data_IF_249241210526
#
_entry.id   IF_249241210526
#
_cell.length_a   1.000
_cell.length_b   1.000
_cell.length_c   1.000
_cell.angle_alpha   90.00
_cell.angle_beta   90.00
_cell.angle_gamma   90.00
#
_symmetry.space_group_name_H-M   'P 1'
#
loop_
_entity.id
_entity.type
_entity.pdbx_description
1 polymer ?
#
# COMPACT_ATOMS: atom_id res chain seq x y z
N UNK A 1 4.96 0.86 -9.38
CA UNK A 1 4.08 1.69 -9.01
C UNK A 1 3.04 0.90 -8.11
N UNK A 2 2.79 1.81 -7.16
CA UNK A 2 1.94 1.19 -6.29
C UNK A 2 0.32 1.45 -6.62
N UNK A 3 -0.41 0.26 -6.79
CA UNK A 3 -1.90 -0.09 -7.44
C UNK A 3 -2.74 0.26 -6.21
N UNK A 4 -2.70 1.23 -6.10
CA UNK A 4 -3.52 1.83 -5.24
C UNK A 4 -5.21 2.49 -5.43
N UNK A 5 -5.43 2.22 -6.37
CA UNK A 5 -6.17 2.71 -7.38
C UNK A 5 -7.74 2.37 -6.95
N UNK A 6 -9.09 3.50 -6.79
CA UNK A 6 -9.80 2.92 -6.66
C UNK A 6 -11.32 3.86 -7.59
N UNK A 7 -12.43 3.30 -7.48
CA UNK A 7 -13.04 3.87 -8.01
C UNK A 7 -13.71 5.52 -7.98
N UNK A 8 -13.15 5.72 -6.95
CA UNK A 8 -13.08 7.75 -6.98
C UNK A 8 -11.47 7.96 -7.04
N UNK A 9 -11.33 9.35 -7.79
CA UNK A 9 -10.28 9.54 -7.90
C UNK A 9 -9.48 10.65 -7.32
N UNK A 10 -10.82 11.17 -6.00
CA UNK A 10 -9.99 11.84 -5.26
C UNK A 10 -9.81 11.21 -4.24
N UNK A 11 -10.37 10.05 -3.69
CA UNK A 11 -9.45 8.55 -2.83
C UNK A 11 -8.57 8.06 -3.40
N UNK A 12 -8.34 7.60 -4.66
CA UNK A 12 -7.02 7.88 -5.37
C UNK A 12 -5.88 8.42 -4.93
N UNK A 13 -6.26 9.67 -5.08
CA UNK A 13 -5.21 10.88 -4.81
C UNK A 13 -5.06 11.03 -3.40
N UNK A 14 -5.62 10.66 -2.30
CA UNK A 14 -5.74 10.58 -0.94
C UNK A 14 -4.67 9.74 -0.28
N UNK A 15 -4.44 8.52 -1.00
CA UNK A 15 -3.98 6.92 -0.93
C UNK A 15 -2.81 7.70 -1.46
N UNK A 16 -2.40 8.32 -2.78
CA UNK A 16 -1.45 8.72 -2.97
C UNK A 16 -0.22 10.13 -2.36
N UNK A 17 -1.03 10.81 -1.42
CA UNK A 17 -0.69 11.64 -0.71
C UNK A 17 -0.34 10.95 0.55
N UNK A 18 -1.03 9.60 1.19
CA UNK A 18 -0.33 9.16 2.19
C UNK A 18 1.05 8.00 1.51
N UNK A 19 1.12 7.88 0.59
CA UNK A 19 2.43 7.21 -0.03
C UNK A 19 3.75 8.12 0.19
N UNK A 20 3.39 9.14 -0.80
CA UNK A 20 3.78 10.25 -0.56
C UNK A 20 4.57 10.43 0.99
N UNK A 21 3.75 10.62 1.92
CA UNK A 21 4.44 11.20 3.15
C UNK A 21 4.20 9.52 4.21
N UNK A 22 5.27 8.78 3.28
CA UNK A 22 5.84 7.41 4.14
C UNK A 22 6.71 7.56 3.43
N UNK A 23 7.18 8.53 2.16
CA UNK A 23 8.16 8.08 1.32
C UNK A 23 7.97 7.52 0.56
N UNK A 24 6.85 6.32 0.21
CA UNK A 24 7.38 5.37 -0.68
C UNK A 24 6.82 5.44 -2.21
N UNK A 25 7.02 6.64 -2.40
CA UNK A 25 6.70 7.55 -4.16
C UNK A 25 7.96 7.56 -4.68
N UNK A 26 8.13 7.53 -5.84
CA UNK A 26 9.83 7.78 -6.63
C UNK A 26 9.31 8.73 -7.58
N UNK A 27 10.29 9.81 -7.76
CA UNK A 27 9.95 11.51 -8.43
C UNK A 27 9.16 10.76 -9.99
N UNK A 28 9.54 9.93 -10.53
CA UNK A 28 8.37 9.13 -11.84
C UNK A 28 7.23 8.50 -11.67
N UNK A 29 7.49 8.53 -10.60
CA UNK A 29 5.75 7.92 -10.28
C UNK A 29 4.67 9.40 -10.43
N UNK A 30 5.03 10.49 -9.84
CA UNK A 30 4.28 11.23 -9.82
C UNK A 30 3.36 12.22 -10.75
N UNK A 31 4.23 12.34 -12.29
CA UNK A 31 3.57 12.54 -13.44
C UNK A 31 2.70 11.42 -13.77
N UNK A 32 2.92 10.30 -13.55
CA UNK A 32 1.88 9.46 -14.43
C UNK A 32 0.93 9.29 -13.26
N UNK A 33 0.80 9.54 -11.82
CA UNK A 33 -0.72 10.05 -11.19
C UNK A 33 -1.05 11.34 -11.41
N UNK A 34 -0.58 11.96 -11.44
CA UNK A 34 -1.39 13.68 -12.19
C UNK A 34 -1.85 13.56 -13.48
N UNK A 35 -1.22 12.89 -14.44
CA UNK A 35 -1.78 12.21 -15.99
C UNK A 35 -3.86 11.37 -15.76
N UNK A 36 -3.45 10.48 -14.65
CA UNK A 36 -4.14 9.74 -14.45
C UNK A 36 -5.63 10.30 -13.80
N UNK A 37 -5.57 11.34 -12.38
CA UNK A 37 -6.09 12.28 -11.90
C UNK A 37 -7.05 13.47 -12.92
N UNK A 38 -6.06 13.66 -14.18
CA UNK A 38 -6.76 14.63 -14.52
C UNK A 38 -7.76 14.17 -15.62
N UNK A 39 -7.39 12.38 -15.82
CA UNK A 39 -8.01 11.91 -17.19
C UNK A 39 -9.12 11.45 -16.74
N UNK A 40 -9.47 10.64 -14.98
CA UNK A 40 -10.43 10.70 -14.31
C UNK A 40 -11.01 12.17 -14.05
N UNK A 41 -10.82 13.17 -13.64
CA UNK A 41 -12.00 14.47 -14.10
C UNK A 41 -11.79 14.97 -12.90
N UNK A 42 -10.31 15.16 -12.21
CA UNK A 42 -9.96 15.48 -11.22
C UNK A 42 -8.66 16.70 -11.65
N UNK A 43 -9.01 18.23 -11.63
CA UNK A 43 -8.37 19.38 -12.11
C UNK A 43 -8.01 20.07 -11.06
N UNK A 44 -6.57 20.36 -11.17
CA UNK A 44 -6.25 21.41 -10.64
C UNK A 44 -4.74 22.05 -11.25
N UNK A 45 -4.24 23.31 -10.94
CA UNK A 45 -3.07 23.83 -11.64
C UNK A 45 -2.21 22.64 -12.15
N UNK A 46 -1.71 22.69 -10.55
CA UNK A 46 -0.38 21.62 -9.99
C UNK A 46 -0.52 20.89 -10.98
N UNK A 47 -1.76 19.57 -10.76
CA UNK A 47 -1.39 18.34 -11.30
C UNK A 47 -1.56 18.95 -12.98
N UNK A 48 -2.24 19.95 -13.48
CA UNK A 48 -1.68 20.08 -15.08
C UNK A 48 0.10 19.89 -15.22
N UNK A 49 0.53 20.84 -14.12
CA UNK A 49 2.43 21.18 -14.49
C UNK A 49 2.76 19.89 -14.02
N UNK A 50 2.50 19.70 -13.59
CA UNK A 50 3.25 17.98 -13.08
C UNK A 50 3.18 16.63 -13.98
N UNK A 51 1.58 16.34 -14.31
CA UNK A 51 1.96 15.62 -15.88
C UNK A 51 2.87 16.18 -16.66
N UNK A 52 2.98 17.24 -17.41
CA UNK A 52 3.96 17.96 -18.21
C UNK A 52 5.21 17.54 -17.91
N UNK A 53 5.58 17.09 -16.67
CA UNK A 53 7.17 17.40 -16.17
C UNK A 53 7.89 16.40 -16.92
N UNK A 54 8.82 16.89 -17.93
CA UNK A 54 9.83 15.66 -18.29
C UNK A 54 11.18 15.64 -17.50
N UNK A 55 11.18 14.27 -17.06
CA UNK A 55 12.86 13.89 -16.11
C UNK A 55 12.32 14.78 -14.78
N UNK A 56 11.63 14.08 -13.91
CA UNK A 56 11.07 14.47 -12.95
C UNK A 56 12.14 14.33 -11.71
N UNK A 57 12.52 14.94 -11.26
CA UNK A 57 13.31 15.13 -9.63
C UNK A 57 12.28 16.02 -8.75
N UNK A 58 12.78 14.92 -7.17
CA UNK A 58 11.62 15.09 -6.38
C UNK A 58 11.53 16.41 -5.79
N UNK A 59 12.88 17.03 -5.79
CA UNK A 59 13.03 18.31 -5.25
C UNK A 59 11.79 19.33 -6.23
N UNK A 60 11.70 19.05 -7.58
CA UNK A 60 10.58 19.85 -8.26
C UNK A 60 9.03 19.19 -8.28
N UNK A 61 8.91 17.40 -8.82
CA UNK A 61 7.22 17.57 -8.44
C UNK A 61 7.22 17.05 -7.62
N UNK A 62 7.76 17.21 -5.78
CA UNK A 62 7.55 16.97 -4.63
C UNK A 62 6.65 18.26 -3.99
N UNK A 63 6.95 19.29 -4.11
CA UNK A 63 6.46 20.63 -4.00
C UNK A 63 4.88 20.60 -5.16
N UNK A 64 5.44 20.25 -6.39
CA UNK A 64 3.60 20.50 -7.21
C UNK A 64 2.73 19.65 -6.53
N UNK A 65 3.37 18.52 -5.94
CA UNK A 65 2.55 17.11 -5.80
C UNK A 65 1.42 17.95 -4.55
N UNK A 66 1.96 18.86 -3.51
CA UNK A 66 1.47 18.36 -2.34
C UNK A 66 0.87 20.14 -2.76
N UNK A 67 1.17 21.31 -3.64
CA UNK A 67 0.30 21.97 -4.17
C UNK A 67 -0.94 21.67 -4.72
N UNK A 68 -0.92 20.61 -5.82
CA UNK A 68 -2.23 20.26 -6.22
C UNK A 68 -2.87 19.70 -5.17
N UNK A 69 -2.70 18.84 -3.60
CA UNK A 69 -3.35 18.78 -2.61
C UNK A 69 -3.81 20.17 -1.85
N UNK A 70 -3.04 20.65 -1.65
CA UNK A 70 -3.77 21.98 -1.44
C UNK A 70 -4.73 22.61 -2.01
N UNK A 71 -4.73 22.64 -2.92
CA UNK A 71 -5.88 23.54 -4.68
C UNK A 71 -7.07 22.27 -4.15
N UNK A 72 -6.88 21.15 -4.34
CA UNK A 72 -7.99 20.08 -3.73
C UNK A 72 -8.36 19.93 -2.71
N UNK A 73 -8.42 20.58 -1.45
CA UNK A 73 -8.35 20.59 -0.27
C UNK A 73 -7.95 19.33 0.44
N UNK A 74 -7.16 18.95 0.34
CA UNK A 74 -6.59 17.11 0.62
C UNK A 74 -5.22 18.12 1.51
N UNK A 75 -6.05 17.83 2.98
CA UNK A 75 -4.62 18.33 3.77
C UNK A 75 -3.69 17.55 3.77
N UNK A 76 -2.00 17.69 4.79
CA UNK A 76 -0.98 17.17 4.70
C UNK A 76 -1.71 15.97 5.46
N UNK A 77 -1.15 14.97 5.14
CA UNK A 77 -1.43 13.54 5.85
C UNK A 77 -0.40 13.77 7.18
N UNK A 78 -0.58 12.91 8.22
CA UNK A 78 0.45 12.80 9.67
C UNK A 78 1.05 11.01 8.89
N UNK A 79 2.12 11.42 9.04
CA UNK A 79 2.76 9.89 8.88
C UNK A 79 1.84 8.44 9.54
N UNK A 80 1.42 8.49 11.12
CA UNK A 80 0.83 7.87 11.18
C UNK A 80 -0.56 7.35 10.54
N UNK A 81 -0.99 8.18 10.18
CA UNK A 81 -2.50 8.20 9.85
C UNK A 81 -2.24 7.71 8.27
N UNK A 82 -1.27 8.05 7.52
CA UNK A 82 -1.02 7.50 5.87
C UNK A 82 -0.65 6.25 6.39
N UNK A 83 0.17 5.52 7.25
CA UNK A 83 0.20 4.19 7.45
C UNK A 83 -0.79 3.47 7.40
N UNK A 84 -1.77 3.96 8.68
CA UNK A 84 -3.07 3.06 8.50
C UNK A 84 -4.08 3.34 7.63
N UNK A 85 -4.10 4.08 6.61
CA UNK A 85 -5.09 4.79 5.37
C UNK A 85 -4.58 3.58 4.40
N UNK A 86 -3.12 3.13 4.18
CA UNK A 86 -2.61 2.36 3.07
C UNK A 86 -2.66 0.90 3.56
N UNK A 87 -2.68 1.14 4.82
CA UNK A 87 -2.29 -0.78 4.96
C UNK A 87 -4.22 -0.59 5.15
N UNK A 88 -4.93 0.22 5.86
CA UNK A 88 -6.52 -0.35 5.30
C UNK A 88 -6.65 -0.69 4.30
N UNK A 89 -6.22 0.46 2.65
CA UNK A 89 -6.42 -0.38 1.46
C UNK A 89 -5.50 -1.68 1.30
N UNK A 90 -4.66 -2.01 1.39
CA UNK A 90 -4.08 -3.27 1.15
C UNK A 90 -4.73 -4.08 1.63
N UNK A 91 -5.17 -3.83 2.90
CA UNK A 91 -6.01 -5.20 3.37
C UNK A 91 -7.29 -5.50 3.00
N UNK A 92 -8.15 -4.32 2.56
CA UNK A 92 -9.06 -4.23 1.71
C UNK A 92 -8.57 -5.23 0.22
N UNK A 93 -7.92 -4.78 -0.30
CA UNK A 93 -7.13 -5.30 -1.57
C UNK A 93 -6.94 -6.88 -1.99
N UNK A 94 -6.62 -7.43 -0.65
CA UNK A 94 -6.10 -8.80 -0.27
C UNK A 94 -7.55 -9.59 -0.20
N UNK A 95 -8.75 -9.14 0.19
CA UNK A 95 -9.98 -9.87 -0.38
C UNK A 95 -10.32 -9.58 -1.97
N UNK A 96 -10.00 -8.81 -2.87
CA UNK A 96 -10.03 -8.99 -4.09
C UNK A 96 -9.69 -10.41 -4.83
N UNK A 97 -10.11 -11.18 -5.35
CA UNK A 97 -10.00 -12.22 -5.93
C UNK A 97 -9.19 -12.43 -7.04
N UNK A 98 -9.36 -11.09 -7.84
CA UNK A 98 -9.04 -11.09 -9.30
C UNK A 98 -7.03 -10.64 -9.01
N UNK A 99 -7.19 -10.24 -7.52
CA UNK A 99 -5.20 -10.20 -6.89
C UNK A 99 -4.82 -11.64 -6.86
N UNK A 100 -3.38 -11.56 -6.83
CA UNK A 100 -2.91 -12.28 -6.42
C UNK A 100 -2.15 -11.92 -4.60
N UNK A 101 -3.12 -12.40 -3.35
CA UNK A 101 -2.24 -11.77 -2.23
C UNK A 101 -1.21 -11.60 -1.70
N UNK A 102 0.08 -12.53 -2.61
CA UNK A 102 1.72 -12.34 -2.73
C UNK A 102 1.95 -10.95 -3.04
N UNK A 103 0.77 -9.95 -4.36
CA UNK A 103 1.76 -9.10 -4.13
C UNK A 103 1.39 -7.68 -3.47
N UNK A 104 0.13 -7.94 -3.19
CA UNK A 104 -0.42 -6.87 -1.87
C UNK A 104 -0.03 -7.01 -0.77
N UNK A 105 0.74 -8.36 -0.14
CA UNK A 105 1.66 -8.33 0.90
C UNK A 105 2.73 -7.81 0.83
N UNK A 106 3.50 -8.15 -0.57
CA UNK A 106 4.83 -7.04 -0.58
C UNK A 106 4.61 -5.40 -0.65
N UNK A 107 3.33 -5.15 -0.99
CA UNK A 107 3.03 -3.48 -0.61
C UNK A 107 2.61 -3.41 0.63
N UNK A 108 2.25 -4.08 1.35
CA UNK A 108 2.05 -3.95 2.94
C UNK A 108 2.91 -4.29 3.77
N UNK A 109 4.53 -4.80 3.28
CA UNK A 109 5.64 -5.03 3.78
C UNK A 109 6.26 -3.92 3.72
N UNK A 110 5.77 -3.20 2.79
CA UNK A 110 7.07 -1.90 2.59
C UNK A 110 6.21 -0.70 3.02
N UNK A 111 5.49 -0.78 3.38
CA UNK A 111 4.22 -0.21 4.62
C UNK A 111 4.60 0.08 6.22
N UNK A 112 4.55 -1.22 6.41
CA UNK A 112 5.29 -1.58 7.79
C UNK A 112 6.59 -1.07 7.67
N UNK A 113 7.47 -1.33 7.00
CA UNK A 113 8.55 -0.73 7.46
C UNK A 113 8.73 0.60 6.90
N UNK A 114 8.32 1.48 6.12
CA UNK A 114 7.94 2.98 6.30
C UNK A 114 7.82 3.47 7.44
N UNK A 115 6.65 2.82 8.15
CA UNK A 115 6.12 3.48 9.56
C UNK A 115 6.83 3.00 10.27
N UNK A 116 7.89 2.33 10.66
CA UNK A 116 8.25 1.93 11.54
C UNK A 116 8.71 2.47 12.80
N UNK A 117 9.14 4.04 12.36
CA UNK A 117 9.82 5.14 13.02
C UNK A 117 8.51 5.74 13.66
N UNK A 118 7.44 5.87 13.85
CA UNK A 118 5.91 6.42 14.13
C UNK A 118 5.27 5.46 14.35
N UNK A 119 5.01 4.05 14.31
CA UNK A 119 4.56 2.78 14.43
C UNK A 119 5.49 1.78 14.93
N UNK A 120 6.20 1.53 15.86
CA UNK A 120 7.16 1.12 16.14
C UNK A 120 6.51 -0.65 16.23
N UNK A 121 7.29 -1.81 15.86
CA UNK A 121 7.12 -3.06 16.19
C UNK A 121 7.23 -2.96 18.08
N UNK A 122 6.33 -4.15 18.69
CA UNK A 122 6.46 -4.66 20.26
C UNK A 122 7.14 -6.53 20.31
N UNK A 123 6.27 -6.47 19.90
CA UNK A 123 6.48 -8.21 19.75
C UNK A 123 7.07 -8.84 18.47
N UNK A 124 6.11 -8.57 17.56
CA UNK A 124 7.01 -9.06 16.41
C UNK A 124 6.70 -8.12 14.69
N UNK A 125 7.17 -8.36 14.33
CA UNK A 125 7.38 -7.41 13.04
C UNK A 125 5.87 -7.09 12.29
N UNK A 126 5.33 -5.95 12.65
CA UNK A 126 3.71 -5.41 12.08
C UNK A 126 3.34 -5.26 13.06
N UNK A 127 3.56 -5.77 14.30
CA UNK A 127 2.69 -5.22 15.00
C UNK A 127 2.19 -3.73 15.69
N UNK A 128 2.87 -2.92 14.93
CA UNK A 128 2.72 -1.41 15.04
C UNK A 128 1.31 -1.01 14.40
N UNK A 129 1.23 -1.66 13.58
CA UNK A 129 -0.28 -1.79 12.28
C UNK A 129 -0.96 -3.07 12.90
N UNK A 130 -0.74 -3.59 13.89
CA UNK A 130 -1.62 -4.95 13.95
C UNK A 130 -1.68 -5.77 13.00
N UNK A 131 -0.94 -5.79 11.99
CA UNK A 131 -0.51 -6.47 11.26
C UNK A 131 0.39 -8.09 11.01
N UNK A 132 0.86 -8.37 12.15
CA UNK A 132 1.94 -9.57 12.05
C UNK A 132 1.64 -10.74 11.43
N UNK A 133 0.61 -10.83 11.36
CA UNK A 133 0.61 -12.17 10.54
C UNK A 133 0.61 -11.92 9.47
N UNK A 134 -0.36 -11.03 8.59
CA UNK A 134 -0.37 -10.58 7.65
C UNK A 134 1.20 -10.64 6.83
N UNK A 135 2.12 -9.81 7.37
CA UNK A 135 3.75 -9.60 7.15
C UNK A 135 4.26 -11.08 7.92
N UNK A 136 4.25 -11.51 8.46
CA UNK A 136 4.60 -13.14 8.48
C UNK A 136 4.13 -14.19 7.50
N UNK A 137 2.88 -14.08 6.80
CA UNK A 137 2.70 -14.94 5.31
C UNK A 137 3.26 -13.86 4.58
N UNK A 138 3.85 -13.02 4.29
CA UNK A 138 4.54 -12.24 2.89
C UNK A 138 5.80 -12.86 2.87
N UNK A 139 6.52 -13.32 4.35
CA UNK A 139 8.15 -14.01 3.81
C UNK A 139 7.47 -15.52 3.81
N UNK A 140 6.61 -16.43 4.41
CA UNK A 140 6.35 -17.98 4.08
C UNK A 140 6.29 -18.00 2.29
N UNK A 141 5.54 -17.05 2.06
CA UNK A 141 5.96 -16.90 0.05
C UNK A 141 7.22 -16.89 -0.26
N UNK A 142 8.09 -16.68 0.11
CA UNK A 142 9.60 -16.80 -0.53
C UNK A 142 10.23 -17.69 0.20
N UNK A 143 9.98 -18.63 1.34
CA UNK A 143 10.58 -19.68 2.24
C UNK A 143 10.60 -21.04 1.50
N UNK A 144 12.22 -21.39 0.78
CA UNK A 144 12.50 -22.61 0.42
C UNK A 144 12.02 -23.55 1.01
N UNK A 145 11.24 -24.35 0.78
CA UNK A 145 10.83 -25.65 1.26
C UNK A 145 10.36 -26.22 2.59
N UNK A 146 9.57 -27.22 2.61
CA UNK A 146 9.09 -27.40 3.92
C UNK A 146 8.35 -27.06 4.63
N UNK A 147 7.52 -25.88 4.40
CA UNK A 147 6.56 -25.29 4.97
C UNK A 147 5.87 -26.20 6.31
N UNK A 148 5.78 -26.34 7.33
CA UNK A 148 4.79 -26.95 8.23
C UNK A 148 3.70 -26.18 8.80
N UNK A 149 3.01 -26.76 7.92
CA UNK A 149 1.40 -25.85 8.67
C UNK A 149 0.53 -26.55 9.38
N UNK A 150 0.26 -26.17 10.69
CA UNK A 150 -0.76 -27.18 11.59
C UNK A 150 0.06 -28.77 12.01
N UNK A 151 1.20 -28.98 11.68
CA UNK A 151 2.36 -29.87 11.99
C UNK A 151 2.02 -30.72 10.20
N UNK A 152 1.51 -30.55 9.55
CA UNK A 152 1.78 -31.07 8.18
C UNK A 152 2.92 -30.54 7.65
N UNK A 153 3.87 -31.08 6.83
CA UNK A 153 5.13 -30.97 6.18
C UNK A 153 4.08 -30.68 4.28
N UNK A 154 3.92 -29.72 3.92
CA UNK A 154 3.77 -29.17 2.48
C UNK A 154 4.75 -29.09 1.77
N UNK A 155 4.91 -30.14 0.76
CA UNK A 155 6.33 -30.39 -0.53
C UNK A 155 5.05 -29.58 -1.58
N UNK A 156 4.50 -29.39 -2.14
CA UNK A 156 3.99 -28.70 -3.36
C UNK A 156 3.91 -27.23 -2.78
N UNK A 157 4.52 -26.56 -4.10
CA UNK A 157 4.43 -25.19 -4.18
C UNK A 157 2.99 -25.05 -4.18
N UNK A 158 2.21 -25.21 -5.02
CA UNK A 158 0.50 -24.90 -5.41
C UNK A 158 -0.20 -25.16 -4.42
N UNK A 159 0.05 -25.89 -3.75
CA UNK A 159 -0.60 -26.38 -2.65
C UNK A 159 -0.42 -25.31 -1.73
N UNK A 160 1.03 -25.46 -0.84
CA UNK A 160 1.46 -24.18 -0.27
C UNK A 160 0.83 -22.38 -0.73
N UNK A 161 0.51 -22.47 -1.87
CA UNK A 161 0.30 -20.77 -2.55
C UNK A 161 -1.18 -20.84 -2.17
N UNK A 162 -1.66 -22.08 -2.43
CA UNK A 162 -3.48 -21.79 -1.84
C UNK A 162 -3.58 -22.06 -0.79
N UNK A 163 -3.05 -22.37 -0.03
CA UNK A 163 -3.29 -22.49 1.71
C UNK A 163 -2.87 -20.87 2.12
N UNK A 164 -1.38 -20.14 1.69
CA UNK A 164 -1.18 -19.15 2.38
C UNK A 164 -1.95 -17.58 1.24
N UNK A 165 -2.43 -18.44 0.62
CA UNK A 165 -3.69 -17.32 -0.17
C UNK A 165 -5.04 -17.63 0.61
N UNK A 166 -5.62 -18.63 0.91
CA UNK A 166 -6.73 -18.89 1.59
C UNK A 166 -6.20 -18.00 3.46
N UNK A 167 -5.29 -18.54 4.08
CA UNK A 167 -5.19 -17.84 5.39
C UNK A 167 -4.67 -16.25 5.23
N UNK A 168 -4.41 -15.80 4.06
CA UNK A 168 -3.93 -14.68 4.33
C UNK A 168 -5.42 -13.99 4.11
N UNK A 169 -6.16 -14.29 2.91
CA UNK A 169 -7.68 -13.46 3.23
C UNK A 169 -8.44 -13.67 4.07
N UNK A 170 -8.27 -14.60 5.29
CA UNK A 170 -9.28 -15.22 6.28
C UNK A 170 -8.76 -13.83 7.55
N UNK A 171 -6.91 -13.98 7.60
CA UNK A 171 -6.67 -12.67 8.64
C UNK A 171 -7.03 -11.38 7.94
N UNK A 172 -6.75 -10.80 6.80
CA UNK A 172 -7.35 -10.10 5.76
C UNK A 172 -8.87 -9.63 6.43
N UNK A 173 -9.75 -10.49 6.81
CA UNK A 173 -11.45 -10.25 7.20
C UNK A 173 -10.86 -9.98 8.60
N UNK A 174 -10.65 -11.12 9.33
CA UNK A 174 -10.26 -10.55 11.05
C UNK A 174 -9.86 -9.11 11.26
N UNK A 175 -9.07 -9.13 10.45
CA UNK A 175 -7.95 -7.42 10.58
C UNK A 175 -9.34 -6.25 10.16
N UNK A 176 -10.31 -6.07 9.43
CA UNK A 176 -11.14 -5.20 9.42
C UNK A 176 -12.05 -5.75 10.20
N UNK A 177 -12.52 -6.55 10.42
CA UNK A 177 -13.58 -6.65 11.67
C UNK A 177 -12.90 -5.96 13.12
N UNK A 178 -11.73 -6.31 13.40
CA UNK A 178 -11.27 -5.78 14.38
C UNK A 178 -10.97 -4.04 14.43
N UNK A 179 -10.68 -3.47 12.70
CA UNK A 179 -10.68 -2.12 12.62
C UNK A 179 -11.57 -1.81 11.61
N UNK A 180 -12.69 -1.30 12.01
CA UNK A 180 -13.68 -0.90 11.57
C UNK A 180 -13.44 0.34 10.61
#
# INVERSE_FOLDING_TARGET
>A
MLDLATNNPIETLRLYAAALSLGLLHSEDLPTIADRALSDGVYSDSLAELANTANPMMSEVGPLFRAAFAELGIGPMPRKDAAWLLTRRCVQLLLDESRPPRQTLTVLRMIVDAARDVLPDFEYCGSGLDVGRLYAYSWSYDEPNENCFEGRIITSEVKRHAILDHNTRMEAREWLERHP
#
